data_IF_984154803754
#
_entry.id   IF_984154803754
#
_cell.length_a   1.000
_cell.length_b   1.000
_cell.length_c   1.000
_cell.angle_alpha   90.00
_cell.angle_beta   90.00
_cell.angle_gamma   90.00
#
_symmetry.space_group_name_H-M   'P 1'
#
loop_
_entity.id
_entity.type
_entity.pdbx_description
1 polymer ?
#
# COMPACT_ATOMS: atom_id res chain seq x y z
N UNK A 1 -1.00 1.93 32.93
CA UNK A 1 -1.84 2.23 32.21
C UNK A 1 -1.28 1.62 30.54
N UNK A 2 -2.20 0.94 30.10
CA UNK A 2 -2.12 0.69 28.88
C UNK A 2 -3.25 0.85 28.13
N UNK A 3 -2.94 2.17 26.94
CA UNK A 3 -3.77 2.51 25.85
C UNK A 3 -3.76 2.24 24.44
N UNK A 4 -4.48 2.29 24.38
CA UNK A 4 -4.96 2.17 22.69
C UNK A 4 -5.80 2.87 22.19
N UNK A 5 -5.42 3.84 21.32
CA UNK A 5 -6.54 4.90 20.67
C UNK A 5 -6.85 4.52 19.92
N UNK A 6 -7.94 5.01 19.26
CA UNK A 6 -8.59 4.56 17.75
C UNK A 6 -9.25 6.16 17.25
N UNK A 7 -9.33 6.80 15.98
CA UNK A 7 -10.05 7.69 15.62
C UNK A 7 -10.25 7.20 14.19
N UNK A 8 -11.39 8.17 13.83
CA UNK A 8 -11.97 7.83 12.51
C UNK A 8 -12.29 8.95 12.13
N UNK A 9 -13.05 9.36 11.00
CA UNK A 9 -13.24 10.44 10.24
C UNK A 9 -12.64 10.59 9.16
N UNK A 10 -11.58 10.74 9.44
CA UNK A 10 -10.25 10.77 8.18
C UNK A 10 -10.45 9.89 6.61
N UNK A 11 -10.64 10.52 5.33
CA UNK A 11 -10.56 9.86 4.06
C UNK A 11 -8.81 9.92 3.68
N UNK A 12 -8.28 9.90 4.15
CA UNK A 12 -6.69 9.66 3.45
C UNK A 12 -5.90 9.69 4.63
N UNK A 13 -5.28 8.58 5.00
CA UNK A 13 -3.87 8.65 5.87
C UNK A 13 -4.46 7.61 7.14
N UNK A 14 -4.16 6.24 7.45
CA UNK A 14 -4.03 5.36 8.57
C UNK A 14 -3.17 5.83 9.24
N UNK A 15 -2.48 6.52 9.86
CA UNK A 15 -1.12 6.68 11.11
C UNK A 15 -1.94 5.89 12.33
N UNK A 16 -0.70 5.17 12.36
CA UNK A 16 -0.21 5.10 13.54
C UNK A 16 0.70 5.56 14.22
N UNK A 17 0.57 6.36 15.24
CA UNK A 17 1.44 7.34 15.71
C UNK A 17 1.48 7.03 16.96
N UNK A 18 2.92 6.51 17.59
CA UNK A 18 3.28 6.31 18.91
C UNK A 18 3.35 7.67 19.68
N UNK A 19 2.46 8.26 20.70
CA UNK A 19 2.37 9.11 20.92
C UNK A 19 3.06 8.98 22.52
N UNK A 20 3.97 10.13 22.86
CA UNK A 20 5.02 10.03 23.94
C UNK A 20 5.50 11.32 24.30
N UNK A 21 6.68 11.36 25.22
CA UNK A 21 7.17 13.05 25.65
C UNK A 21 7.44 14.02 24.33
N UNK A 22 7.72 13.50 23.25
CA UNK A 22 7.71 14.85 22.50
C UNK A 22 6.50 15.33 21.95
N UNK A 23 5.08 14.70 22.22
CA UNK A 23 3.86 14.83 21.67
C UNK A 23 3.29 15.86 23.36
N UNK A 24 4.12 15.95 24.20
CA UNK A 24 3.54 16.29 25.48
C UNK A 24 2.32 15.32 26.44
N UNK A 25 3.09 14.02 25.81
CA UNK A 25 2.68 12.91 27.14
C UNK A 25 3.34 12.78 27.67
N UNK A 26 3.00 12.79 29.23
CA UNK A 26 3.75 12.52 30.42
C UNK A 26 3.84 11.06 31.04
N UNK A 27 3.46 9.92 30.49
CA UNK A 27 2.71 8.40 31.22
C UNK A 27 3.73 7.74 29.76
N UNK A 28 3.16 6.88 29.89
CA UNK A 28 4.11 5.91 28.98
C UNK A 28 3.73 5.65 27.90
N UNK A 29 4.87 5.45 26.39
CA UNK A 29 4.03 5.34 24.99
C UNK A 29 2.79 4.74 24.65
N UNK A 30 2.41 5.44 23.77
CA UNK A 30 1.27 4.58 23.53
C UNK A 30 0.87 4.71 21.84
N UNK A 31 -0.55 4.04 21.12
CA UNK A 31 -0.19 3.91 19.93
C UNK A 31 -1.85 4.69 19.78
N UNK A 32 -1.43 5.62 18.80
CA UNK A 32 -3.09 6.38 17.81
C UNK A 32 -2.87 6.15 16.97
N UNK A 33 -4.35 5.46 16.61
CA UNK A 33 -4.31 4.48 15.29
C UNK A 33 -5.42 5.14 15.12
N UNK A 34 -5.50 6.44 13.45
CA UNK A 34 -6.46 6.63 12.92
C UNK A 34 -7.02 5.43 11.84
N UNK A 35 -8.36 4.79 11.80
CA UNK A 35 -8.64 4.06 10.84
C UNK A 35 -9.76 4.24 9.61
N UNK A 36 -9.08 5.00 8.50
CA UNK A 36 -9.79 5.85 7.57
C UNK A 36 -10.31 4.87 6.94
N UNK A 37 -10.28 3.55 6.68
CA UNK A 37 -10.34 2.66 5.86
C UNK A 37 -12.19 2.56 5.48
N UNK A 38 -12.86 2.51 6.23
CA UNK A 38 -14.82 2.12 6.51
C UNK A 38 -15.17 3.02 5.38
N UNK A 39 -14.99 4.59 5.03
CA UNK A 39 -15.39 5.32 4.12
C UNK A 39 -14.66 5.24 2.39
N UNK A 40 -13.55 5.20 2.47
CA UNK A 40 -12.76 5.32 1.47
C UNK A 40 -12.79 6.44 0.96
N UNK A 41 -12.37 7.00 -0.27
CA UNK A 41 -12.40 8.40 -1.29
C UNK A 41 -13.95 8.76 -1.31
N UNK A 42 -15.13 8.65 -0.31
CA UNK A 42 -16.18 8.98 -0.42
C UNK A 42 -17.46 8.03 -0.67
N UNK A 43 -18.74 8.20 -0.53
CA UNK A 43 -19.46 6.78 -0.73
C UNK A 43 -20.07 7.07 -2.01
N UNK A 44 -19.56 8.04 -3.18
CA UNK A 44 -19.74 8.28 -4.16
C UNK A 44 -18.91 8.05 -5.69
N UNK A 45 -17.73 7.96 -5.21
CA UNK A 45 -16.44 8.14 -6.01
C UNK A 45 -16.35 6.88 -6.33
N UNK A 46 -15.26 6.74 -7.58
CA UNK A 46 -14.23 5.49 -7.71
C UNK A 46 -15.29 4.54 -8.90
N UNK A 47 -14.93 3.71 -9.02
CA UNK A 47 -15.16 2.60 -10.28
C UNK A 47 -16.48 1.53 -9.62
N UNK A 48 -17.75 1.34 -10.24
CA UNK A 48 -18.10 0.61 -9.61
C UNK A 48 -18.17 -1.16 -10.08
N UNK A 49 -18.10 -2.02 -8.89
CA UNK A 49 -18.03 -3.11 -9.28
C UNK A 49 -19.19 -4.14 -9.76
N UNK A 50 -19.20 -5.15 -10.38
CA UNK A 50 -20.43 -5.93 -11.04
C UNK A 50 -21.16 -6.00 -9.59
N UNK A 51 -21.00 -5.78 -8.32
CA UNK A 51 -22.34 -5.90 -7.50
C UNK A 51 -22.82 -4.77 -7.40
N UNK A 52 -22.76 -3.28 -8.35
CA UNK A 52 -23.24 -2.25 -8.32
C UNK A 52 -22.31 -1.16 -6.90
N UNK A 53 -21.79 -1.80 -6.05
CA UNK A 53 -20.68 -1.16 -5.08
C UNK A 53 -19.24 -0.37 -5.59
N UNK A 54 -19.35 0.79 -4.75
CA UNK A 54 -18.14 1.72 -5.68
C UNK A 54 -16.87 1.12 -5.44
N UNK A 55 -15.55 1.20 -5.80
CA UNK A 55 -14.33 0.71 -5.43
C UNK A 55 -13.96 2.16 -4.29
N UNK A 56 -14.65 2.54 -3.19
CA UNK A 56 -13.92 3.11 -1.86
C UNK A 56 -12.61 3.14 -1.92
N UNK A 57 -11.96 3.37 -2.65
CA UNK A 57 -10.09 3.26 -2.39
C UNK A 57 -9.77 4.90 -1.60
N UNK A 58 -8.88 4.38 -0.78
CA UNK A 58 -8.18 5.94 -0.14
C UNK A 58 -7.76 6.67 -0.71
N UNK A 59 -7.14 8.18 -0.75
CA UNK A 59 -6.25 8.77 -1.40
C UNK A 59 -4.78 8.64 -1.14
N UNK A 60 -4.86 8.00 -0.28
CA UNK A 60 -3.24 7.55 -0.16
C UNK A 60 -3.27 6.15 -0.14
N UNK A 61 -4.13 4.82 -0.97
CA UNK A 61 -3.67 4.08 -1.62
C UNK A 61 -4.41 3.03 -0.95
N UNK A 62 -4.68 2.36 0.14
CA UNK A 62 -5.45 1.92 0.99
C UNK A 62 -6.91 1.53 0.40
N UNK A 63 -7.23 0.22 0.00
CA UNK A 63 -8.57 -0.34 -0.26
C UNK A 63 -9.19 0.10 0.76
N UNK A 64 -10.70 0.10 0.44
CA UNK A 64 -11.83 -0.40 1.47
C UNK A 64 -11.79 -1.09 2.24
N UNK A 65 -11.72 -1.57 3.68
CA UNK A 65 -11.94 -2.96 4.22
C UNK A 65 -12.65 -2.27 5.47
N UNK A 66 -12.49 -3.42 6.75
CA UNK A 66 -12.61 -3.39 8.51
C UNK A 66 -11.24 -4.16 9.26
N UNK A 67 -11.64 -3.46 10.22
CA UNK A 67 -10.63 -3.91 11.26
C UNK A 67 -11.12 -4.82 11.98
N UNK A 68 -10.10 -6.17 12.15
CA UNK A 68 -10.66 -7.26 13.31
C UNK A 68 -9.41 -6.97 14.12
N UNK A 69 -9.65 -6.15 15.90
CA UNK A 69 -8.84 -5.98 16.66
C UNK A 69 -8.99 -7.25 17.62
N UNK A 70 -7.91 -7.96 18.12
CA UNK A 70 -7.65 -8.76 18.54
C UNK A 70 -7.28 -8.29 20.32
N UNK A 71 -7.88 -8.47 21.59
CA UNK A 71 -7.20 -8.37 22.63
C UNK A 71 -7.14 -9.50 22.99
N UNK A 72 -5.67 -9.45 24.09
CA UNK A 72 -5.31 -10.63 25.02
C UNK A 72 -4.72 -9.60 26.19
N UNK A 73 -5.22 -9.54 27.47
CA UNK A 73 -5.08 -9.02 28.25
C UNK A 73 -4.89 -7.19 28.20
N UNK A 74 -3.35 -7.02 27.83
CA UNK A 74 -3.37 -5.75 27.82
C UNK A 74 -2.56 -5.67 26.39
N UNK A 75 -2.51 -6.48 25.80
CA UNK A 75 -1.72 -6.79 24.51
C UNK A 75 -3.15 -6.73 23.35
N UNK A 76 -3.13 -5.75 22.28
CA UNK A 76 -4.00 -5.29 21.21
C UNK A 76 -3.07 -5.85 19.80
N UNK A 77 -3.89 -6.49 18.81
CA UNK A 77 -3.32 -6.68 17.51
C UNK A 77 -4.54 -6.27 16.61
N UNK A 78 -4.60 -4.83 15.74
CA UNK A 78 -5.34 -4.26 14.96
C UNK A 78 -5.10 -4.81 13.61
N UNK A 79 -5.56 -5.71 12.90
CA UNK A 79 -5.48 -6.64 11.57
C UNK A 79 -6.60 -5.93 11.03
N UNK A 80 -5.99 -4.85 9.96
CA UNK A 80 -7.09 -4.45 8.97
C UNK A 80 -7.16 -5.57 8.13
N UNK A 81 -8.90 -5.73 7.31
CA UNK A 81 -8.95 -6.90 6.24
C UNK A 81 -9.76 -5.66 5.37
N UNK A 82 -8.84 -6.06 3.74
CA UNK A 82 -9.12 -5.23 3.16
C UNK A 82 -10.56 -5.71 2.13
N UNK A 83 -11.02 -4.87 1.44
CA UNK A 83 -12.56 -5.54 0.65
C UNK A 83 -12.08 -6.31 -0.33
N UNK A 84 -12.77 -7.50 -0.67
CA UNK A 84 -12.48 -8.99 -1.30
C UNK A 84 -13.01 -8.79 -2.83
N UNK A 85 -13.00 -7.30 -2.88
CA UNK A 85 -12.85 -7.19 -4.84
C UNK A 85 -11.72 -6.25 -5.15
N UNK A 86 -11.34 -6.26 -6.50
CA UNK A 86 -10.42 -5.13 -6.86
C UNK A 86 -8.58 -5.46 -7.24
N UNK A 87 -8.08 -4.80 -7.89
CA UNK A 87 -6.77 -5.39 -7.60
C UNK A 87 -5.92 -5.73 -6.81
N UNK A 88 -6.72 -5.54 -5.23
CA UNK A 88 -5.98 -5.78 -4.20
C UNK A 88 -6.74 -6.90 -3.34
N UNK A 89 -7.71 -7.20 -4.10
CA UNK A 89 -8.89 -8.27 -3.60
C UNK A 89 -7.81 -9.58 -2.66
N UNK A 90 -8.22 -9.40 -1.24
CA UNK A 90 -7.92 -10.07 -0.07
C UNK A 90 -6.29 -10.42 0.08
N UNK A 91 -5.43 -8.83 -0.56
CA UNK A 91 -3.99 -8.47 -0.63
C UNK A 91 -4.19 -7.49 0.31
N UNK A 92 -2.63 -7.66 1.22
CA UNK A 92 -2.76 -7.09 2.72
C UNK A 92 -0.95 -5.82 2.10
N UNK A 93 -1.39 -6.15 0.91
CA UNK A 93 -0.03 -5.42 0.30
C UNK A 93 0.04 -5.27 -1.40
N UNK A 94 -0.29 -3.94 -2.00
CA UNK A 94 0.10 -4.01 -3.16
C UNK A 94 1.11 -3.76 -3.50
N UNK A 95 2.05 -4.27 -4.51
CA UNK A 95 3.09 -4.13 -5.35
C UNK A 95 3.10 -3.70 -7.07
N UNK A 96 3.81 -2.22 -7.55
CA UNK A 96 3.83 -1.88 -8.30
C UNK A 96 4.93 -1.55 -8.86
N UNK A 97 5.27 -1.10 -10.26
CA UNK A 97 6.55 -0.53 -10.72
C UNK A 97 6.25 1.13 -10.66
N UNK A 98 7.64 1.70 -10.46
CA UNK A 98 7.76 3.60 -11.00
C UNK A 98 8.52 3.73 -11.41
N UNK A 99 9.07 3.94 -12.50
CA UNK A 99 7.70 4.07 -13.65
C UNK A 99 7.11 3.26 -13.93
N UNK A 100 6.23 2.42 -14.64
CA UNK A 100 5.60 1.52 -15.24
C UNK A 100 6.42 0.84 -16.57
N UNK A 101 6.56 -0.19 -16.79
CA UNK A 101 7.49 -0.34 -18.04
C UNK A 101 6.50 0.18 -18.98
N UNK A 102 7.73 0.32 -20.41
CA UNK A 102 7.29 0.91 -21.28
C UNK A 102 6.93 0.07 -22.38
N UNK A 103 5.72 0.00 -22.77
CA UNK A 103 5.20 -1.40 -23.49
C UNK A 103 4.63 -0.44 -24.84
N UNK A 104 4.87 -1.20 -26.38
CA UNK A 104 4.79 -0.50 -27.25
C UNK A 104 3.09 -1.33 -27.66
N UNK A 105 2.69 -2.22 -27.01
CA UNK A 105 1.44 -3.10 -27.20
C UNK A 105 0.96 -3.08 -25.67
N UNK A 106 -0.12 -3.40 -26.09
CA UNK A 106 -1.42 -3.09 -25.15
C UNK A 106 -2.09 -4.48 -24.83
N UNK A 107 -1.28 -5.00 -23.85
CA UNK A 107 -2.69 -6.01 -22.81
C UNK A 107 -1.79 -6.34 -21.75
N UNK A 108 -2.23 -6.55 -20.87
CA UNK A 108 -2.81 -6.94 -19.22
C UNK A 108 -1.86 -7.60 -18.91
N UNK A 109 -0.11 -7.50 -19.32
CA UNK A 109 0.71 -8.29 -18.65
C UNK A 109 2.00 -7.22 -18.31
N UNK A 110 2.15 -7.03 -16.86
CA UNK A 110 3.57 -5.99 -16.83
C UNK A 110 4.37 -6.45 -17.78
N UNK A 111 4.86 -5.95 -18.44
CA UNK A 111 5.92 -5.74 -19.99
C UNK A 111 6.30 -5.22 -20.26
N UNK A 112 7.64 -5.06 -20.52
CA UNK A 112 8.07 -3.88 -21.93
C UNK A 112 9.50 -3.43 -21.11
N UNK A 113 9.97 -2.56 -22.07
CA UNK A 113 11.50 -1.77 -21.75
C UNK A 113 11.34 -1.12 -20.13
N UNK A 114 12.27 -1.78 -19.56
CA UNK A 114 12.31 -1.00 -18.39
C UNK A 114 13.22 0.85 -18.32
N UNK A 115 12.51 1.47 -17.76
CA UNK A 115 12.82 2.95 -17.68
C UNK A 115 13.58 3.10 -16.93
N UNK A 116 14.66 4.77 -16.98
CA UNK A 116 15.55 4.58 -16.45
C UNK A 116 14.94 5.01 -14.82
N UNK A 117 15.76 4.83 -13.73
CA UNK A 117 15.20 5.08 -12.12
C UNK A 117 13.52 4.18 -11.95
N UNK A 118 13.46 2.96 -12.70
CA UNK A 118 12.47 2.13 -12.29
C UNK A 118 12.18 1.77 -10.31
N UNK A 119 11.42 2.21 -9.78
CA UNK A 119 11.40 1.57 -8.16
C UNK A 119 10.41 0.08 -8.27
N UNK A 120 10.28 -0.85 -7.97
CA UNK A 120 9.83 -1.47 -7.35
C UNK A 120 8.75 -0.53 -5.94
N UNK A 121 7.81 -0.54 -6.28
CA UNK A 121 6.71 0.23 -5.03
C UNK A 121 6.04 -0.72 -4.56
N UNK A 122 6.18 -1.12 -2.94
CA UNK A 122 5.03 -1.71 -1.91
C UNK A 122 4.41 -0.44 -1.15
N UNK A 123 2.91 -0.81 -1.37
CA UNK A 123 2.27 0.20 -0.56
C UNK A 123 1.50 -1.29 0.57
N UNK A 124 2.22 -1.51 2.04
CA UNK A 124 1.73 -2.21 2.83
C UNK A 124 0.44 -1.52 3.50
N UNK A 125 -0.67 -2.08 3.26
CA UNK A 125 -1.90 -1.54 3.71
C UNK A 125 -1.76 -1.50 5.06
N UNK A 126 -2.27 -0.42 5.88
CA UNK A 126 -2.31 0.26 7.12
C UNK A 126 -1.06 -0.24 7.80
N UNK A 127 0.24 0.07 6.58
CA UNK A 127 1.93 0.19 7.56
C UNK A 127 1.59 1.74 8.34
N UNK A 128 3.05 1.69 8.41
CA UNK A 128 3.74 2.59 9.55
C UNK A 128 5.17 2.53 9.40
N UNK A 129 5.75 3.96 9.78
CA UNK A 129 7.51 4.34 9.93
C UNK A 129 7.77 2.78 11.09
N UNK A 130 7.07 2.61 11.98
CA UNK A 130 7.13 0.98 12.64
C UNK A 130 7.33 -0.63 12.47
N UNK A 131 7.25 -0.10 10.95
CA UNK A 131 7.08 -1.98 9.99
C UNK A 131 8.23 -2.02 9.37
N UNK A 132 7.98 -3.18 8.60
CA UNK A 132 9.87 -3.62 8.12
C UNK A 132 9.02 -4.25 6.67
N UNK A 133 9.89 -3.80 5.49
CA UNK A 133 9.08 -4.63 4.10
C UNK A 133 10.69 -5.07 3.58
N UNK A 134 10.64 -6.17 3.25
CA UNK A 134 11.91 -7.03 2.54
C UNK A 134 11.42 -7.40 1.19
N UNK A 135 12.47 -7.72 -0.05
CA UNK A 135 12.21 -8.22 -1.06
C UNK A 135 13.18 -9.60 -1.49
N UNK A 136 12.66 -10.19 -2.21
CA UNK A 136 13.98 -11.10 -3.01
C UNK A 136 13.92 -10.95 -4.10
N UNK A 137 14.22 -10.42 -5.46
CA UNK A 137 14.84 -10.00 -6.84
C UNK A 137 15.60 -11.84 -7.21
N UNK A 138 14.70 -12.24 -8.09
CA UNK A 138 14.93 -13.59 -8.81
C UNK A 138 15.50 -14.58 -8.18
N UNK A 139 15.31 -14.98 -6.61
CA UNK A 139 15.40 -15.34 -5.66
C UNK A 139 17.20 -15.01 -5.24
N UNK A 140 17.50 -14.03 -5.36
CA UNK A 140 18.28 -13.19 -4.30
C UNK A 140 18.41 -13.12 -3.23
N UNK A 141 19.64 -12.83 -2.52
CA UNK A 141 18.76 -13.09 -1.27
C UNK A 141 17.99 -11.54 -0.69
N UNK A 142 17.16 -11.67 0.57
CA UNK A 142 16.48 -10.43 0.98
C UNK A 142 17.03 -9.21 1.50
N UNK A 143 16.39 -8.48 0.35
CA UNK A 143 17.24 -7.01 0.91
C UNK A 143 15.89 -5.72 1.49
N UNK A 144 16.26 -5.19 2.36
CA UNK A 144 15.20 -4.22 3.23
C UNK A 144 14.90 -3.26 1.88
N UNK A 145 13.79 -2.76 2.21
CA UNK A 145 13.10 -1.68 1.26
C UNK A 145 13.28 -0.16 1.77
N UNK A 146 13.03 0.89 1.33
CA UNK A 146 13.30 1.87 1.89
C UNK A 146 12.09 2.74 2.07
N UNK A 147 11.20 3.20 3.36
CA UNK A 147 10.19 3.41 3.76
C UNK A 147 10.36 5.12 3.39
N UNK A 148 9.44 5.11 2.65
CA UNK A 148 9.03 6.57 1.96
C UNK A 148 7.66 7.12 2.07
N UNK A 149 7.47 8.28 2.55
CA UNK A 149 6.22 8.93 2.56
C UNK A 149 6.07 9.49 0.93
N UNK A 150 5.32 9.08 0.16
CA UNK A 150 4.96 9.52 -1.31
C UNK A 150 3.44 9.37 -1.26
N UNK A 151 3.06 9.94 -2.38
CA UNK A 151 2.09 9.20 -3.32
C UNK A 151 1.68 8.10 -3.91
N UNK A 152 1.13 7.26 -3.83
CA UNK A 152 0.95 6.11 -4.19
C UNK A 152 0.79 5.88 -5.98
N UNK A 153 1.59 5.64 -6.42
CA UNK A 153 1.89 5.74 -8.36
C UNK A 153 0.34 4.59 -8.66
N UNK A 154 -0.02 3.93 -7.93
CA UNK A 154 -1.51 2.92 -8.50
C UNK A 154 -2.68 4.42 -8.24
N UNK A 155 -2.63 4.92 -7.25
CA UNK A 155 -3.76 5.59 -6.61
C UNK A 155 -3.83 7.37 -8.24
N UNK A 156 -2.32 7.58 -8.13
CA UNK A 156 -2.03 8.60 -9.54
C UNK A 156 -2.46 8.01 -10.67
N UNK A 157 -2.03 6.87 -11.44
CA UNK A 157 -2.93 6.37 -12.70
C UNK A 157 -3.98 6.33 -12.45
N UNK A 158 -4.81 5.70 -11.71
CA UNK A 158 -6.10 5.62 -11.52
C UNK A 158 -6.63 7.35 -11.75
N UNK A 159 -6.57 8.34 -10.59
CA UNK A 159 -6.92 9.21 -10.53
C UNK A 159 -6.64 9.88 -12.06
N UNK A 160 -5.63 10.05 -12.77
CA UNK A 160 -5.32 10.18 -14.23
C UNK A 160 -6.64 9.90 -15.42
N UNK A 161 -6.47 8.09 -14.78
CA UNK A 161 -7.77 7.73 -15.83
C UNK A 161 -8.91 7.93 -15.85
N UNK A 162 -9.21 7.97 -14.34
CA UNK A 162 -10.91 8.63 -14.17
C UNK A 162 -11.31 10.16 -14.26
N UNK A 163 -9.97 10.99 -14.45
CA UNK A 163 -10.29 12.65 -14.31
C UNK A 163 -11.92 12.92 -15.39
N UNK A 164 -12.28 13.53 -15.07
CA UNK A 164 -13.39 14.06 -15.96
C UNK A 164 -14.20 13.29 -15.89
N UNK A 165 -14.74 12.27 -15.08
CA UNK A 165 -15.73 10.89 -15.56
C UNK A 165 -16.60 10.42 -14.58
N UNK A 166 -17.53 10.55 -14.68
CA UNK A 166 -18.86 9.96 -13.31
C UNK A 166 -17.99 9.00 -12.46
N UNK A 167 -17.11 8.33 -12.71
CA UNK A 167 -16.20 7.95 -11.38
C UNK A 167 -15.03 8.36 -10.77
N UNK A 168 -14.80 9.46 -10.70
CA UNK A 168 -13.76 10.58 -10.68
C UNK A 168 -14.03 10.26 -8.99
N UNK A 169 -12.17 10.32 -8.83
CA UNK A 169 -11.65 10.21 -7.59
C UNK A 169 -11.08 11.58 -7.17
N UNK A 170 -10.84 11.88 -5.63
CA UNK A 170 -10.22 13.10 -5.30
C UNK A 170 -8.40 12.86 -5.50
N UNK A 171 -7.86 13.91 -5.68
CA UNK A 171 -6.66 13.72 -5.88
C UNK A 171 -6.02 13.04 -5.03
N UNK A 172 -4.38 12.26 -5.36
CA UNK A 172 -3.72 11.41 -4.19
C UNK A 172 -3.20 12.52 -3.56
N UNK A 173 -3.03 11.57 -2.22
CA UNK A 173 -2.59 12.28 -1.11
C UNK A 173 -1.02 11.47 -0.49
N UNK A 174 -0.40 11.95 0.13
CA UNK A 174 0.60 11.17 0.64
C UNK A 174 0.73 9.78 1.42
N UNK A 175 0.86 8.91 1.46
CA UNK A 175 0.52 7.23 2.47
C UNK A 175 1.77 7.47 3.06
N UNK A 176 1.46 6.99 4.21
CA UNK A 176 2.54 6.67 5.00
C UNK A 176 2.82 5.25 5.37
N UNK A 177 2.61 4.67 4.01
CA UNK A 177 3.08 3.23 4.00
C UNK A 177 3.50 2.79 2.94
N UNK A 178 4.48 3.34 2.46
CA UNK A 178 4.92 2.93 1.26
C UNK A 178 6.52 2.70 1.77
N UNK A 179 7.08 1.61 1.10
CA UNK A 179 8.61 1.17 0.78
C UNK A 179 8.73 0.86 -0.34
N UNK A 180 9.70 1.40 -0.89
CA UNK A 180 10.92 1.68 -2.18
C UNK A 180 11.95 1.00 -2.41
N UNK A 181 12.19 0.20 -3.69
CA UNK A 181 13.43 -0.47 -3.71
C UNK A 181 13.88 -0.07 -5.25
N UNK A 182 15.09 0.00 -5.54
CA UNK A 182 15.41 0.76 -7.01
C UNK A 182 15.65 -0.35 -7.56
N UNK A 183 14.85 -0.73 -8.69
CA UNK A 183 15.65 -1.85 -9.27
C UNK A 183 17.15 -1.69 -10.30
N UNK A 184 17.83 -2.67 -10.40
CA UNK A 184 18.96 -2.56 -11.39
C UNK A 184 18.82 -2.09 -12.49
N UNK A 185 19.36 -1.64 -12.99
CA UNK A 185 19.37 -0.60 -14.27
C UNK A 185 19.65 -1.57 -15.75
N UNK A 186 20.08 -2.82 -15.23
CA UNK A 186 20.48 -3.60 -16.21
C UNK A 186 19.84 -4.85 -15.92
N UNK A 187 18.41 -5.24 -15.84
CA UNK A 187 18.46 -6.76 -15.52
C UNK A 187 17.74 -7.02 -17.76
N UNK A 188 17.83 -8.47 -17.14
CA UNK A 188 18.38 -9.27 -18.70
C UNK A 188 17.04 -8.98 -18.85
N UNK A 189 17.11 -9.26 -20.31
CA UNK A 189 15.41 -9.32 -21.20
C UNK A 189 15.05 -10.92 -20.44
N UNK A 190 14.31 -11.08 -19.96
CA UNK A 190 12.92 -12.23 -19.56
C UNK A 190 11.99 -11.92 -18.76
N UNK A 191 11.73 -13.04 -18.15
CA UNK A 191 10.50 -12.71 -17.07
C UNK A 191 11.50 -12.63 -15.55
N UNK A 192 10.87 -11.50 -14.68
CA UNK A 192 11.45 -11.30 -13.54
C UNK A 192 10.39 -11.33 -12.66
N UNK A 193 10.89 -12.09 -11.51
CA UNK A 193 10.09 -12.54 -10.19
C UNK A 193 10.51 -11.88 -8.63
N UNK A 194 9.72 -11.25 -8.68
CA UNK A 194 9.66 -10.51 -6.86
C UNK A 194 8.88 -11.02 -5.89
N UNK A 195 9.33 -11.41 -4.55
CA UNK A 195 9.27 -11.70 -3.63
C UNK A 195 8.84 -10.90 -2.70
N UNK A 196 7.98 -10.36 -2.00
CA UNK A 196 8.25 -9.61 -0.71
C UNK A 196 7.26 -9.93 0.75
N UNK A 197 8.38 -9.57 1.35
CA UNK A 197 8.08 -10.10 2.72
C UNK A 197 8.28 -8.36 3.88
N UNK A 198 7.08 -8.92 4.72
CA UNK A 198 6.51 -7.51 5.93
C UNK A 198 6.46 -8.36 7.07
N UNK A 199 6.87 -7.61 8.13
CA UNK A 199 6.74 -7.69 9.28
C UNK A 199 6.25 -6.08 10.10
N UNK A 200 4.68 -5.80 10.42
CA UNK A 200 4.35 -4.91 11.15
C UNK A 200 4.59 -4.48 12.54
N UNK A 201 4.08 -3.61 12.74
CA UNK A 201 4.82 -3.24 14.93
C UNK A 201 4.48 -3.79 16.01
N UNK A 202 3.22 -5.37 15.59
CA UNK A 202 2.48 -6.12 16.09
C UNK A 202 3.10 -7.06 15.59
N UNK A 203 3.80 -7.42 14.88
CA UNK A 203 4.34 -9.19 14.56
C UNK A 203 3.52 -9.38 12.98
N UNK A 204 2.31 -9.04 13.10
CA UNK A 204 2.19 -9.77 11.00
C UNK A 204 2.59 -9.61 10.60
N UNK A 205 2.93 -10.49 9.41
CA UNK A 205 3.58 -11.06 9.10
C UNK A 205 3.17 -10.70 7.43
N UNK A 206 3.14 -10.25 6.50
CA UNK A 206 2.78 -11.05 4.90
C UNK A 206 3.53 -11.01 4.10
N UNK A 207 2.80 -11.80 2.92
CA UNK A 207 4.23 -12.27 1.72
C UNK A 207 3.28 -11.95 0.32
N UNK A 208 3.67 -11.31 -0.54
CA UNK A 208 3.20 -11.68 -1.74
C UNK A 208 4.16 -11.52 -2.94
N UNK A 209 4.01 -11.45 -4.06
CA UNK A 209 4.88 -11.84 -5.18
C UNK A 209 4.22 -10.93 -6.67
N UNK A 210 5.21 -10.60 -6.95
CA UNK A 210 5.26 -9.68 -8.44
C UNK A 210 6.02 -10.08 -9.54
N UNK A 211 5.28 -10.40 -10.77
CA UNK A 211 6.29 -10.77 -11.69
C UNK A 211 6.01 -9.41 -13.08
N UNK A 212 7.29 -9.76 -13.53
CA UNK A 212 6.72 -8.63 -14.73
C UNK A 212 8.02 -8.91 -15.75
N UNK A 213 7.84 -8.83 -17.43
CA UNK A 213 8.77 -8.86 -18.44
C UNK A 213 9.40 -8.04 -18.94
N UNK A 214 10.51 -7.87 -19.02
CA UNK A 214 11.19 -6.99 -19.79
C UNK A 214 12.12 -7.61 -20.78
N UNK A 215 11.33 -6.76 -21.64
CA UNK A 215 12.06 -7.20 -23.06
C UNK A 215 12.87 -6.51 -23.77
N UNK A 216 13.46 -7.35 -24.96
CA UNK A 216 14.13 -6.55 -25.76
C UNK A 216 14.07 -4.90 -26.28
N UNK A 217 14.61 -4.18 -26.07
CA UNK A 217 14.25 -2.80 -27.16
C UNK A 217 14.02 -3.07 -28.68
#
# INVERSE_FOLDING_TARGET
ENIYGIAGHDSSNSFKVEINHSHGWSGKPWVAHTLAEVRGNGWTTGLIDPRGVRDAMMQDGNPNGFYVIKFNEVDVIPEFIPFPFGPDANRRIRITLDPMLLSSQDSSINRGSLQNNTKLVVNLFDGGVRDSVWLSLDNSPEQAMVYTVRTDPYVERIYQELLDKDSQIDPPTRSAHIWEYQLPSSLPVGIHRVEVFTEDEFGQQQRGTFSFEVLSN
#
